data_IF_979760977323
#
_entry.id   IF_979760977323
#
_cell.length_a   1.000
_cell.length_b   1.000
_cell.length_c   1.000
_cell.angle_alpha   90.00
_cell.angle_beta   90.00
_cell.angle_gamma   90.00
#
_symmetry.space_group_name_H-M   'P 1'
#
loop_
_entity.id
_entity.type
_entity.pdbx_description
1 polymer ?
#
# COMPACT_ATOMS: atom_id res chain seq x y z
N UNK A 1 7.47 -98.71 2.88
CA UNK A 1 6.71 -99.48 1.79
C UNK A 1 6.32 -98.79 0.84
N UNK A 2 7.00 -100.02 -0.40
CA UNK A 2 7.38 -99.38 -2.28
C UNK A 2 7.94 -98.20 -2.48
N UNK A 3 9.00 -97.78 -3.29
CA UNK A 3 9.40 -98.65 -4.45
C UNK A 3 8.33 -98.36 -5.51
N UNK A 4 8.32 -97.44 -6.06
CA UNK A 4 8.61 -98.06 -7.89
C UNK A 4 8.71 -96.88 -8.98
N UNK A 5 9.60 -96.93 -9.89
CA UNK A 5 9.69 -97.10 -11.40
C UNK A 5 8.73 -96.08 -11.64
N UNK A 6 9.22 -95.28 -12.66
CA UNK A 6 10.24 -95.44 -14.13
C UNK A 6 9.80 -94.62 -15.73
N UNK A 7 10.64 -94.80 -16.68
CA UNK A 7 10.75 -94.92 -17.75
C UNK A 7 10.46 -93.59 -18.56
N UNK A 8 10.87 -93.09 -19.63
CA UNK A 8 11.43 -93.02 -21.12
C UNK A 8 11.18 -91.12 -21.62
N UNK A 9 12.85 -91.15 -22.13
CA UNK A 9 12.93 -90.75 -22.85
C UNK A 9 12.17 -90.49 -24.33
N UNK A 10 11.97 -88.89 -24.31
CA UNK A 10 11.57 -88.63 -25.99
C UNK A 10 12.65 -87.48 -26.35
N UNK A 11 13.43 -87.79 -27.02
CA UNK A 11 14.36 -86.97 -27.82
C UNK A 11 13.95 -86.02 -29.20
N UNK A 12 13.55 -85.03 -29.18
CA UNK A 12 13.17 -83.92 -30.21
C UNK A 12 13.50 -83.05 -30.75
N UNK A 13 14.72 -83.25 -31.26
CA UNK A 13 15.60 -82.22 -32.20
C UNK A 13 14.51 -81.39 -32.82
N UNK A 14 14.62 -79.69 -32.47
CA UNK A 14 13.71 -78.95 -33.36
C UNK A 14 14.79 -77.90 -33.99
N UNK A 15 15.08 -77.61 -35.44
CA UNK A 15 15.63 -76.90 -35.81
C UNK A 15 15.40 -75.15 -35.49
N UNK A 16 15.76 -74.68 -34.70
CA UNK A 16 15.73 -72.85 -34.85
C UNK A 16 16.32 -72.56 -36.09
N UNK A 17 15.66 -71.61 -36.71
CA UNK A 17 16.11 -70.62 -37.17
C UNK A 17 16.36 -69.26 -36.93
N UNK A 18 17.21 -68.34 -37.39
CA UNK A 18 17.29 -67.36 -36.53
C UNK A 18 16.34 -65.84 -37.03
N UNK A 19 15.13 -65.53 -36.12
CA UNK A 19 14.42 -64.64 -36.01
C UNK A 19 15.46 -62.97 -36.11
N UNK A 20 15.59 -62.51 -37.30
CA UNK A 20 16.65 -61.20 -36.57
C UNK A 20 15.24 -60.02 -36.48
N UNK A 21 15.84 -59.94 -35.35
CA UNK A 21 14.70 -58.40 -34.42
C UNK A 21 15.76 -57.34 -34.18
N UNK A 22 15.99 -56.58 -35.44
CA UNK A 22 15.97 -55.40 -35.66
C UNK A 22 15.41 -53.76 -35.55
N UNK A 23 15.19 -53.70 -34.32
CA UNK A 23 14.88 -52.02 -33.60
C UNK A 23 15.27 -51.78 -32.41
N UNK A 24 16.34 -51.24 -32.55
CA UNK A 24 17.27 -50.57 -31.10
C UNK A 24 16.44 -49.11 -30.99
N UNK A 25 16.04 -49.63 -30.13
CA UNK A 25 15.11 -48.24 -29.05
C UNK A 25 15.88 -48.11 -27.87
N UNK A 26 17.43 -47.57 -27.94
CA UNK A 26 18.78 -47.09 -27.20
C UNK A 26 17.68 -46.26 -26.16
N UNK A 27 16.90 -47.18 -24.94
CA UNK A 27 17.09 -46.54 -23.35
C UNK A 27 18.03 -45.87 -23.55
N UNK A 28 18.39 -44.21 -22.77
CA UNK A 28 19.08 -43.27 -22.44
C UNK A 28 19.57 -44.19 -21.00
N UNK A 29 20.23 -44.00 -20.00
CA UNK A 29 20.94 -44.71 -19.28
C UNK A 29 19.59 -43.37 -17.93
N UNK A 30 19.51 -43.77 -16.86
CA UNK A 30 18.71 -43.36 -15.89
C UNK A 30 19.82 -42.52 -15.28
N UNK A 31 19.23 -41.24 -15.31
CA UNK A 31 20.01 -40.31 -14.60
C UNK A 31 20.56 -39.16 -15.31
N UNK A 32 20.75 -39.37 -16.72
CA UNK A 32 21.63 -38.23 -17.88
C UNK A 32 20.07 -37.30 -18.29
N UNK A 33 19.97 -36.39 -18.04
CA UNK A 33 19.13 -35.07 -18.81
C UNK A 33 19.02 -35.00 -20.07
N UNK A 34 18.32 -35.11 -20.66
CA UNK A 34 17.82 -34.93 -21.92
C UNK A 34 17.91 -33.60 -22.41
N UNK A 35 18.93 -32.98 -23.01
CA UNK A 35 19.17 -31.67 -23.20
C UNK A 35 18.20 -31.34 -24.62
N UNK A 36 17.62 -32.04 -25.30
CA UNK A 36 16.54 -31.39 -26.04
C UNK A 36 15.18 -31.33 -24.79
N UNK A 37 14.87 -32.39 -24.15
CA UNK A 37 13.93 -32.15 -23.34
C UNK A 37 14.16 -30.83 -22.15
N UNK A 38 15.19 -31.03 -21.72
CA UNK A 38 15.68 -29.25 -21.02
C UNK A 38 15.01 -28.59 -22.29
N UNK A 39 15.43 -28.03 -23.10
CA UNK A 39 15.38 -27.03 -23.70
C UNK A 39 13.96 -26.64 -24.25
N UNK A 40 13.11 -27.72 -24.48
CA UNK A 40 11.87 -28.02 -24.44
C UNK A 40 11.00 -27.62 -22.85
N UNK A 41 11.45 -27.61 -21.86
CA UNK A 41 11.19 -27.21 -20.54
C UNK A 41 11.21 -25.47 -20.66
N UNK A 42 12.58 -25.11 -21.19
CA UNK A 42 12.74 -24.03 -20.78
C UNK A 42 12.03 -23.42 -21.49
N UNK A 43 11.99 -23.36 -22.63
CA UNK A 43 10.59 -23.26 -24.06
C UNK A 43 9.38 -22.88 -23.61
N UNK A 44 8.78 -23.64 -22.45
CA UNK A 44 7.55 -23.60 -22.10
C UNK A 44 7.64 -22.83 -20.49
N UNK A 45 8.58 -22.73 -20.33
CA UNK A 45 8.76 -21.77 -18.93
C UNK A 45 8.76 -20.40 -19.43
N UNK A 46 9.21 -20.16 -20.65
CA UNK A 46 9.02 -19.11 -21.13
C UNK A 46 8.11 -18.22 -22.09
N UNK A 47 7.16 -19.64 -21.87
CA UNK A 47 6.04 -19.43 -22.75
C UNK A 47 5.05 -18.79 -21.91
N UNK A 48 4.93 -19.94 -21.02
CA UNK A 48 4.16 -19.56 -19.38
C UNK A 48 4.00 -17.94 -18.50
N UNK A 49 5.67 -17.81 -18.56
CA UNK A 49 6.31 -15.98 -18.32
C UNK A 49 5.43 -15.47 -19.34
N UNK A 50 5.71 -15.21 -20.15
CA UNK A 50 4.94 -14.42 -21.06
C UNK A 50 3.55 -14.22 -21.46
N UNK A 51 2.64 -15.00 -21.34
CA UNK A 51 1.91 -15.04 -21.04
C UNK A 51 0.59 -14.42 -19.70
N UNK A 52 1.68 -15.02 -18.84
CA UNK A 52 1.58 -14.87 -17.42
C UNK A 52 1.06 -13.35 -16.95
N UNK A 53 2.80 -12.79 -17.57
CA UNK A 53 3.00 -11.26 -17.62
C UNK A 53 2.31 -10.17 -18.52
N UNK A 54 2.05 -10.91 -19.89
CA UNK A 54 0.79 -10.66 -20.81
C UNK A 54 -0.36 -10.53 -19.86
N UNK A 55 -1.16 -11.35 -19.18
CA UNK A 55 -1.93 -11.38 -18.46
C UNK A 55 -2.58 -10.44 -17.21
N UNK A 56 -1.10 -10.14 -16.53
CA UNK A 56 -1.12 -9.33 -15.41
C UNK A 56 -1.35 -7.36 -16.19
N UNK A 57 -0.58 -7.52 -17.36
CA UNK A 57 -0.68 -6.39 -17.93
C UNK A 57 -1.70 -5.69 -18.70
N UNK A 58 -2.67 -6.70 -18.93
CA UNK A 58 -3.91 -6.72 -19.52
C UNK A 58 -4.83 -6.33 -18.32
N UNK A 59 -5.00 -7.10 -17.29
CA UNK A 59 -5.41 -6.81 -15.99
C UNK A 59 -5.42 -5.41 -15.33
N UNK A 60 -3.93 -5.00 -15.49
CA UNK A 60 -3.72 -3.45 -14.77
C UNK A 60 -4.13 -2.52 -15.61
N UNK A 61 -4.45 -2.78 -17.07
CA UNK A 61 -4.57 -1.75 -17.92
C UNK A 61 -6.42 -1.64 -17.56
N UNK A 62 -6.62 -2.85 -17.82
CA UNK A 62 -8.25 -2.50 -17.62
C UNK A 62 -8.91 -2.26 -16.11
N UNK A 63 -7.96 -2.43 -14.82
CA UNK A 63 -8.17 -1.93 -13.85
C UNK A 63 -8.06 -0.17 -13.72
N UNK A 64 -7.20 -0.02 -14.53
CA UNK A 64 -6.97 1.57 -14.64
C UNK A 64 -7.88 2.42 -15.71
N UNK A 65 -8.59 1.63 -16.76
CA UNK A 65 -9.86 2.12 -17.43
C UNK A 65 -10.90 2.31 -16.37
N UNK A 66 -11.49 1.34 -15.17
CA UNK A 66 -12.72 1.47 -14.49
C UNK A 66 -12.28 2.29 -13.52
N UNK A 67 -11.20 3.00 -13.71
CA UNK A 67 -10.29 3.73 -12.49
C UNK A 67 -10.24 3.42 -10.95
N UNK A 68 -9.97 1.94 -11.04
CA UNK A 68 -9.25 1.29 -9.66
C UNK A 68 -7.96 1.15 -9.63
N UNK A 69 -7.26 2.12 -9.56
CA UNK A 69 -5.68 2.37 -9.85
C UNK A 69 -5.10 1.42 -8.34
N UNK A 70 -5.86 1.36 -7.46
CA UNK A 70 -4.81 0.46 -6.16
C UNK A 70 -4.79 -1.41 -6.88
N UNK A 71 -5.71 -1.67 -7.98
CA UNK A 71 -5.87 -3.31 -8.44
C UNK A 71 -4.70 -2.89 -9.63
N UNK A 72 -4.48 -1.58 -10.32
CA UNK A 72 -3.82 -1.63 -11.42
C UNK A 72 -2.32 -1.53 -10.79
N UNK A 73 -2.49 -1.07 -9.53
CA UNK A 73 -0.87 -0.77 -8.77
C UNK A 73 -0.40 -2.56 -8.58
N UNK A 74 -1.46 -3.42 -7.88
CA UNK A 74 -1.23 -4.49 -7.53
C UNK A 74 -0.66 -5.53 -8.77
N UNK A 75 -1.37 -5.45 -9.78
CA UNK A 75 -1.04 -6.33 -10.98
C UNK A 75 0.36 -5.43 -10.99
N UNK A 76 0.40 -4.20 -11.19
CA UNK A 76 1.99 -3.87 -11.92
C UNK A 76 2.82 -4.57 -11.03
N UNK A 77 2.84 -4.65 -9.51
CA UNK A 77 3.64 -5.17 -8.58
C UNK A 77 4.28 -6.59 -8.74
N UNK A 78 2.68 -7.00 -8.79
CA UNK A 78 3.17 -8.59 -8.98
C UNK A 78 3.79 -9.11 -10.47
N UNK A 79 3.97 -8.47 -11.52
CA UNK A 79 5.16 -7.95 -12.39
C UNK A 79 6.22 -7.81 -12.32
N UNK A 80 6.69 -7.09 -11.14
CA UNK A 80 7.97 -6.67 -10.77
C UNK A 80 8.80 -7.77 -9.31
N UNK A 81 7.46 -8.85 -9.13
CA UNK A 81 8.17 -9.97 -8.18
C UNK A 81 8.50 -11.37 -9.63
N UNK A 82 8.26 -11.24 -10.71
CA UNK A 82 9.16 -12.12 -11.54
C UNK A 82 9.89 -11.59 -12.48
N UNK A 83 9.98 -10.22 -12.60
CA UNK A 83 10.71 -9.43 -13.40
C UNK A 83 11.00 -8.26 -13.03
N UNK A 84 12.00 -8.43 -11.78
CA UNK A 84 12.50 -6.77 -11.10
C UNK A 84 12.91 -5.66 -11.87
N UNK A 85 13.86 -5.92 -13.13
CA UNK A 85 14.30 -5.10 -14.06
C UNK A 85 13.71 -4.64 -14.66
N UNK A 86 11.82 -4.57 -15.01
CA UNK A 86 11.38 -3.57 -15.99
C UNK A 86 10.83 -2.29 -15.53
N UNK A 87 12.03 -1.51 -15.91
CA UNK A 87 12.09 -0.01 -15.91
C UNK A 87 10.57 0.59 -15.87
N UNK A 88 10.21 0.43 -17.28
CA UNK A 88 8.72 0.36 -17.46
C UNK A 88 7.44 0.36 -16.75
N UNK A 89 7.27 -0.80 -16.07
CA UNK A 89 6.33 -0.87 -14.93
C UNK A 89 6.65 -0.38 -13.50
N UNK A 90 7.71 -0.06 -13.26
CA UNK A 90 8.59 1.01 -12.35
C UNK A 90 8.15 2.36 -12.39
N UNK A 91 7.95 3.15 -13.77
CA UNK A 91 7.34 4.27 -14.12
C UNK A 91 5.92 4.26 -14.30
N UNK A 92 5.64 3.23 -14.41
CA UNK A 92 3.95 3.34 -14.55
C UNK A 92 3.27 3.41 -13.24
N UNK A 93 4.22 2.27 -12.33
CA UNK A 93 3.59 2.48 -11.10
C UNK A 93 3.89 3.65 -10.12
N UNK A 94 4.79 4.74 -10.31
CA UNK A 94 5.04 5.88 -10.09
C UNK A 94 4.18 7.19 -10.55
N UNK A 95 3.52 6.48 -12.14
CA UNK A 95 2.39 7.73 -12.61
C UNK A 95 1.15 7.43 -11.82
N UNK A 96 1.01 6.08 -12.08
CA UNK A 96 -0.24 6.11 -10.84
C UNK A 96 -0.53 6.45 -9.89
N UNK A 97 0.58 6.87 -8.89
CA UNK A 97 0.95 7.30 -7.30
C UNK A 97 0.87 8.69 -7.77
N UNK A 98 1.30 9.31 -8.58
CA UNK A 98 1.57 10.89 -8.61
C UNK A 98 0.04 11.07 -9.30
N UNK A 99 -0.75 10.32 -10.07
CA UNK A 99 -2.00 11.17 -10.14
C UNK A 99 -2.64 10.72 -9.19
N UNK A 100 -3.12 10.14 -8.00
CA UNK A 100 -3.94 9.88 -6.78
C UNK A 100 -3.83 11.42 -6.04
N UNK A 101 -2.52 11.94 -6.56
CA UNK A 101 -2.93 13.66 -6.14
C UNK A 101 -3.43 14.69 -6.93
N UNK A 102 -3.21 14.61 -8.00
CA UNK A 102 -3.29 15.32 -9.11
C UNK A 102 -5.43 15.01 -9.28
N UNK A 103 -5.62 14.12 -9.24
CA UNK A 103 -7.51 13.62 -9.54
C UNK A 103 -8.18 13.75 -8.23
N UNK A 104 -7.65 13.10 -7.16
CA UNK A 104 -8.19 12.98 -5.67
C UNK A 104 -7.58 14.85 -5.33
N UNK A 105 -8.57 15.72 -5.13
CA UNK A 105 -8.07 16.73 -4.66
C UNK A 105 -9.85 17.46 -3.85
N UNK A 106 -9.80 17.63 -2.52
CA UNK A 106 -10.89 18.43 -1.95
C UNK A 106 -10.15 19.05 -1.17
N UNK A 107 -10.90 20.97 -1.36
CA UNK A 107 -10.84 22.32 -0.17
C UNK A 107 -11.56 21.94 0.55
N UNK A 108 -11.30 22.35 1.97
CA UNK A 108 -11.50 22.14 3.12
C UNK A 108 -11.51 23.82 3.47
N UNK A 109 -12.40 24.68 3.82
CA UNK A 109 -12.81 25.63 4.30
C UNK A 109 -12.87 25.84 5.53
N UNK A 110 -11.60 26.46 5.94
CA UNK A 110 -11.30 26.61 7.35
C UNK A 110 -11.66 28.07 8.11
N UNK A 111 -13.00 27.76 9.00
CA UNK A 111 -13.18 29.20 10.01
C UNK A 111 -12.28 29.33 11.62
N UNK A 112 -11.49 30.37 11.48
CA UNK A 112 -10.02 29.98 12.24
C UNK A 112 -10.97 30.51 13.34
N UNK A 113 -11.82 31.12 13.49
CA UNK A 113 -12.79 30.81 14.82
C UNK A 113 -13.19 29.69 15.68
N UNK A 114 -13.30 28.90 14.92
CA UNK A 114 -13.57 27.74 15.42
C UNK A 114 -12.18 27.09 15.67
N UNK A 115 -12.88 26.16 17.06
CA UNK A 115 -11.38 25.14 17.61
C UNK A 115 -11.51 23.85 16.51
N UNK A 116 -11.32 22.59 16.85
CA UNK A 116 -11.05 21.35 16.21
C UNK A 116 -12.36 21.42 15.12
N UNK A 117 -12.06 21.34 13.97
CA UNK A 117 -13.08 21.27 13.05
C UNK A 117 -12.38 19.88 11.72
N UNK A 118 -13.57 18.99 12.16
CA UNK A 118 -13.52 18.11 11.17
C UNK A 118 -13.84 18.51 9.33
N UNK A 119 -12.45 18.07 8.66
CA UNK A 119 -12.28 17.73 7.39
C UNK A 119 -13.26 17.17 6.61
N UNK A 120 -14.00 16.12 7.44
CA UNK A 120 -14.53 15.08 6.89
C UNK A 120 -14.40 14.05 6.15
N UNK A 121 -12.79 13.69 6.02
CA UNK A 121 -11.60 12.92 5.40
C UNK A 121 -11.50 12.44 6.13
N UNK A 122 -11.38 10.35 5.67
CA UNK A 122 -10.62 9.65 6.46
C UNK A 122 -9.55 9.34 5.95
N UNK A 123 -8.37 9.43 6.31
CA UNK A 123 -7.10 9.22 5.97
C UNK A 123 -6.84 7.77 6.83
N UNK A 124 -5.98 7.27 5.55
CA UNK A 124 -5.93 5.41 5.90
C UNK A 124 -4.23 5.63 5.93
N UNK A 125 -4.15 4.78 6.65
CA UNK A 125 -2.73 3.92 7.81
C UNK A 125 -1.68 3.64 6.55
N UNK A 126 -0.35 4.28 5.96
CA UNK A 126 0.22 4.28 5.47
C UNK A 126 0.20 4.67 4.36
N UNK A 127 -1.11 5.46 3.51
CA UNK A 127 -1.36 5.69 2.56
C UNK A 127 -1.22 7.55 2.13
N UNK A 128 -0.22 8.08 1.57
CA UNK A 128 0.07 9.33 1.87
C UNK A 128 -0.84 9.86 1.28
N UNK A 129 -1.22 11.61 2.15
CA UNK A 129 -1.73 12.55 1.59
C UNK A 129 -0.97 14.14 1.57
N UNK A 130 -1.23 14.61 1.00
CA UNK A 130 -0.85 16.59 0.69
C UNK A 130 -1.51 17.33 1.40
N UNK A 131 -1.51 18.24 2.14
CA UNK A 131 -1.80 19.29 2.43
C UNK A 131 -1.14 20.61 2.49
N UNK A 132 -1.84 21.21 1.57
CA UNK A 132 -1.73 22.80 1.22
C UNK A 132 -2.33 23.45 2.22
N UNK A 133 -2.09 24.63 2.44
CA UNK A 133 -2.84 25.59 3.36
C UNK A 133 -2.90 26.84 2.57
N UNK A 134 -3.50 27.55 2.40
CA UNK A 134 -3.79 29.05 1.92
C UNK A 134 -4.38 30.05 2.64
N UNK A 135 -4.36 31.32 1.90
CA UNK A 135 -5.04 32.17 3.56
C UNK A 135 -4.45 33.02 4.36
N UNK A 136 -5.24 34.01 4.86
CA UNK A 136 -4.40 34.83 6.30
C UNK A 136 -5.90 34.77 7.12
N UNK A 137 -4.97 34.75 8.46
CA UNK A 137 -6.18 35.32 9.36
C UNK A 137 -5.42 36.04 10.43
N UNK A 138 -6.25 36.54 11.56
CA UNK A 138 -5.67 37.81 12.22
C UNK A 138 -5.81 36.92 13.86
N UNK A 139 -4.49 36.17 14.36
CA UNK A 139 -4.32 36.17 16.06
C UNK A 139 -4.60 37.31 17.12
N UNK A 140 -5.25 37.06 17.83
CA UNK A 140 -5.48 38.89 18.37
C UNK A 140 -5.58 37.58 19.89
N UNK A 141 -4.63 38.02 21.08
CA UNK A 141 -4.20 37.09 22.62
C UNK A 141 -3.92 38.31 23.07
N UNK A 142 -4.76 38.62 24.41
CA UNK A 142 -4.81 39.52 25.35
C UNK A 142 -4.25 38.91 26.58
N UNK A 143 -3.14 38.90 27.00
CA UNK A 143 -2.96 38.29 28.21
C UNK A 143 -1.62 38.66 28.65
N UNK A 144 -1.83 39.32 30.09
CA UNK A 144 -0.83 39.42 30.85
C UNK A 144 0.34 38.12 30.83
N UNK A 145 2.07 38.10 30.62
CA UNK A 145 2.72 36.91 30.91
C UNK A 145 3.62 37.46 32.06
N UNK A 146 4.33 37.10 32.33
CA UNK A 146 5.65 36.83 33.12
C UNK A 146 6.93 36.40 32.21
N UNK A 147 7.91 36.77 32.72
CA UNK A 147 9.26 36.07 32.23
C UNK A 147 9.41 35.20 31.23
N UNK A 148 8.48 34.27 32.09
CA UNK A 148 8.55 32.58 31.75
C UNK A 148 7.17 32.46 30.69
N UNK A 149 6.76 33.82 30.28
CA UNK A 149 5.79 33.16 29.42
C UNK A 149 4.41 32.26 29.86
N UNK A 150 4.00 31.67 28.93
CA UNK A 150 2.96 30.70 28.83
C UNK A 150 3.17 29.25 29.31
N UNK A 151 2.80 28.78 30.68
CA UNK A 151 2.86 27.52 31.09
C UNK A 151 2.07 26.17 30.91
N UNK A 152 2.04 25.32 30.28
CA UNK A 152 1.95 24.25 29.99
C UNK A 152 1.05 23.43 30.67
N UNK A 153 1.22 23.73 31.75
CA UNK A 153 0.27 23.36 33.11
C UNK A 153 -0.82 24.09 33.57
N UNK A 154 -1.25 25.42 33.30
CA UNK A 154 -2.10 26.21 33.74
C UNK A 154 -3.69 25.72 33.23
N UNK A 155 -3.88 24.53 32.70
CA UNK A 155 -5.12 24.31 31.86
C UNK A 155 -6.28 25.02 30.68
N UNK A 156 -4.95 26.27 30.69
CA UNK A 156 -4.88 27.08 29.78
C UNK A 156 -4.99 26.69 28.31
N UNK A 157 -3.41 25.01 28.73
CA UNK A 157 -2.94 24.62 27.42
C UNK A 157 -3.42 23.67 26.80
N UNK A 158 -5.07 22.99 27.09
CA UNK A 158 -5.64 21.83 26.76
C UNK A 158 -5.39 21.89 25.39
N UNK A 159 -5.27 22.99 24.31
CA UNK A 159 -5.25 23.44 23.50
C UNK A 159 -4.25 24.27 22.72
N UNK A 160 -3.57 24.03 23.36
CA UNK A 160 -1.82 24.36 22.99
C UNK A 160 -1.51 23.04 22.73
N UNK A 161 -0.60 23.23 20.86
CA UNK A 161 0.29 22.48 20.68
C UNK A 161 1.81 22.62 21.09
N UNK A 162 2.32 21.70 22.21
CA UNK A 162 4.08 21.99 22.22
C UNK A 162 4.88 21.62 21.91
N UNK A 163 5.78 22.65 21.54
CA UNK A 163 6.55 22.63 20.37
C UNK A 163 6.23 22.97 18.60
N UNK A 164 4.54 23.53 18.56
CA UNK A 164 4.39 24.00 17.47
C UNK A 164 4.40 25.49 17.68
N UNK A 165 4.89 26.41 16.69
CA UNK A 165 4.25 27.54 16.31
C UNK A 165 2.67 28.39 16.74
N UNK A 166 3.15 29.24 17.85
CA UNK A 166 1.43 30.04 17.82
C UNK A 166 1.01 30.52 16.63
N UNK A 167 -0.17 29.92 16.06
CA UNK A 167 -1.04 30.61 14.92
C UNK A 167 -0.67 29.70 13.57
N UNK A 168 0.00 28.56 14.03
CA UNK A 168 0.44 27.45 13.09
C UNK A 168 -1.47 26.97 12.66
N UNK A 169 -1.37 26.18 11.81
CA UNK A 169 -2.29 25.30 11.14
C UNK A 169 -1.51 23.78 11.94
N UNK A 170 -2.11 23.09 12.56
CA UNK A 170 -2.02 21.77 12.83
C UNK A 170 -3.63 20.77 12.42
N UNK A 171 -2.79 19.32 12.51
CA UNK A 171 -3.78 18.36 12.34
C UNK A 171 -3.99 17.59 13.29
N UNK A 172 -4.72 16.46 13.19
CA UNK A 172 -4.64 15.46 13.89
C UNK A 172 -5.60 14.15 13.76
N UNK A 173 -5.41 12.91 13.49
CA UNK A 173 -6.19 12.09 13.33
C UNK A 173 -6.45 11.16 14.19
N UNK A 174 -7.98 10.84 13.85
CA UNK A 174 -9.02 10.64 15.46
C UNK A 174 -9.15 9.25 14.51
N UNK A 175 -8.72 8.13 15.45
CA UNK A 175 -9.45 6.88 15.00
C UNK A 175 -10.66 6.36 15.15
N UNK A 176 -11.69 5.97 14.02
CA UNK A 176 -13.07 5.85 13.98
C UNK A 176 -13.34 4.72 14.54
N UNK A 177 -14.27 5.46 15.58
CA UNK A 177 -14.50 3.70 16.76
C UNK A 177 -13.57 3.95 18.47
N UNK A 178 -12.65 4.71 18.08
CA UNK A 178 -11.78 5.59 19.80
C UNK A 178 -12.79 6.20 20.66
N UNK A 179 -12.99 6.00 21.95
CA UNK A 179 -13.15 6.42 23.09
C UNK A 179 -13.05 7.68 23.53
N UNK A 180 -12.17 8.86 22.64
CA UNK A 180 -11.95 10.32 22.77
C UNK A 180 -12.55 10.95 21.07
N UNK A 181 -13.46 11.64 21.89
CA UNK A 181 -14.43 12.75 20.63
C UNK A 181 -13.29 13.93 21.04
N UNK A 182 -12.19 13.97 21.70
CA UNK A 182 -11.35 14.79 21.72
C UNK A 182 -9.34 14.91 21.35
N UNK A 183 -9.16 15.13 20.59
CA UNK A 183 -7.88 15.36 20.02
C UNK A 183 -6.62 15.43 21.21
N UNK A 184 -6.48 15.68 22.27
CA UNK A 184 -5.41 15.84 23.19
C UNK A 184 -5.53 15.39 24.65
N UNK A 185 -6.04 13.83 24.60
CA UNK A 185 -5.92 13.17 26.20
C UNK A 185 -4.67 12.79 26.52
N UNK A 186 -3.53 13.38 26.75
CA UNK A 186 -2.74 12.99 27.32
C UNK A 186 -1.34 12.45 25.91
N UNK A 187 -0.61 11.49 26.64
CA UNK A 187 0.62 11.07 26.46
C UNK A 187 0.12 9.71 25.24
N UNK A 188 -1.54 8.92 25.49
CA UNK A 188 -1.90 7.97 25.04
C UNK A 188 -2.93 8.33 24.13
N UNK A 189 -3.52 9.85 23.56
CA UNK A 189 -4.21 10.40 22.79
C UNK A 189 -3.82 10.75 21.27
N UNK A 190 -4.55 10.62 20.53
CA UNK A 190 -3.95 11.27 18.92
C UNK A 190 -2.91 12.63 19.12
N UNK A 191 -1.45 12.45 18.54
CA UNK A 191 -0.82 13.33 18.72
C UNK A 191 -1.01 14.44 17.40
N UNK A 192 -1.04 15.50 17.95
CA UNK A 192 -1.35 16.36 16.80
C UNK A 192 -0.01 16.44 15.99
N UNK A 193 -0.09 16.99 14.70
CA UNK A 193 0.95 17.23 13.79
C UNK A 193 0.63 18.62 13.54
N UNK A 194 2.23 19.31 13.14
CA UNK A 194 2.19 21.03 12.67
C UNK A 194 2.28 20.48 11.15
N UNK A 195 1.07 21.47 10.05
CA UNK A 195 0.75 21.36 8.27
C UNK A 195 1.39 22.49 8.27
N UNK A 196 1.45 23.51 9.02
CA UNK A 196 1.87 24.88 8.38
C UNK A 196 1.32 25.26 6.79
N UNK A 197 1.87 25.90 5.66
CA UNK A 197 2.05 25.95 4.69
C UNK A 197 1.21 24.90 3.56
N UNK A 198 2.23 23.44 4.07
CA UNK A 198 2.74 22.45 3.06
C UNK A 198 2.96 21.50 4.17
N UNK A 199 2.58 20.46 3.78
CA UNK A 199 2.96 18.93 4.66
C UNK A 199 2.18 17.29 4.07
N UNK A 200 3.91 16.82 3.42
CA UNK A 200 3.35 15.16 3.21
C UNK A 200 3.19 14.55 4.30
N UNK A 201 1.87 13.72 4.52
CA UNK A 201 1.52 13.23 5.15
C UNK A 201 1.29 11.50 5.18
N UNK A 202 1.96 10.50 5.78
CA UNK A 202 1.74 9.13 5.87
C UNK A 202 1.28 8.79 6.99
N UNK A 203 0.00 8.97 7.07
CA UNK A 203 -0.36 8.52 8.63
C UNK A 203 -0.27 7.73 9.15
N UNK A 204 0.18 7.02 10.37
CA UNK A 204 0.92 5.92 11.17
C UNK A 204 -0.70 5.36 11.39
N UNK A 205 -1.61 5.72 11.47
CA UNK A 205 -3.07 4.68 11.78
C UNK A 205 -4.45 5.25 10.90
N UNK A 206 -5.71 4.63 10.70
CA UNK A 206 -6.63 5.24 9.54
C UNK A 206 -7.60 5.79 10.84
N UNK A 207 -8.66 7.27 10.28
CA UNK A 207 -8.55 8.06 11.04
C UNK A 207 -9.44 9.27 10.29
N UNK A 208 -10.50 9.88 11.22
CA UNK A 208 -10.84 10.97 10.71
C UNK A 208 -9.87 12.33 11.29
N UNK A 209 -9.14 13.02 9.95
CA UNK A 209 -8.72 14.31 9.65
C UNK A 209 -9.25 15.49 10.50
N UNK A 210 -8.60 15.75 11.72
CA UNK A 210 -9.47 17.11 12.32
C UNK A 210 -8.06 18.63 12.17
N UNK A 211 -8.99 19.40 11.80
CA UNK A 211 -7.73 20.38 11.53
C UNK A 211 -8.16 22.03 12.67
N UNK A 212 -7.44 22.76 12.91
CA UNK A 212 -7.41 23.61 13.80
C UNK A 212 -6.12 24.66 13.90
N UNK A 213 -6.35 25.90 14.13
CA UNK A 213 -5.00 26.64 14.63
C UNK A 213 -4.88 26.68 15.81
N UNK A 214 -3.06 26.29 16.33
CA UNK A 214 -2.87 25.87 17.39
C UNK A 214 -2.48 27.79 17.91
N UNK A 215 -3.39 28.14 19.11
CA UNK A 215 -4.02 28.79 19.71
C UNK A 215 -4.43 28.62 20.92
N UNK A 216 -3.51 29.92 21.92
CA UNK A 216 -3.97 29.53 23.54
C UNK A 216 -5.65 29.53 23.53
N UNK A 217 -6.06 28.75 24.67
CA UNK A 217 -7.50 28.96 24.83
C UNK A 217 -8.61 29.99 24.97
N UNK A 218 -7.64 31.71 25.23
CA UNK A 218 -8.46 32.99 25.39
C UNK A 218 -8.00 33.84 23.99
N UNK A 219 -7.15 33.05 22.64
CA UNK A 219 -7.07 33.66 21.66
C UNK A 219 -8.49 34.26 21.06
N UNK A 220 -8.28 34.97 20.10
CA UNK A 220 -9.25 34.98 19.51
C UNK A 220 -8.98 35.19 17.84
N UNK A 221 -9.13 34.12 17.03
CA UNK A 221 -8.59 34.19 15.42
C UNK A 221 -9.48 34.59 14.81
N UNK A 222 -9.61 35.22 13.99
CA UNK A 222 -10.46 35.97 12.63
C UNK A 222 -10.17 35.75 11.47
N UNK A 223 -10.64 34.68 10.32
CA UNK A 223 -10.14 34.79 8.87
C UNK A 223 -10.48 33.59 8.78
N UNK A 224 -10.33 33.20 7.62
CA UNK A 224 -10.47 31.61 6.91
C UNK A 224 -9.48 31.14 6.49
N UNK A 225 -8.73 30.06 6.27
CA UNK A 225 -7.99 29.25 5.91
C UNK A 225 -8.74 28.03 4.66
N UNK A 226 -7.99 28.19 3.60
CA UNK A 226 -8.29 27.26 2.64
C UNK A 226 -7.35 26.00 2.47
N UNK A 227 -7.47 24.69 3.02
CA UNK A 227 -7.08 23.85 3.22
C UNK A 227 -7.10 22.62 1.91
N UNK A 228 -6.43 22.85 1.13
CA UNK A 228 -6.57 21.59 -0.10
C UNK A 228 -5.91 20.44 0.41
N UNK A 229 -6.73 19.59 0.11
CA UNK A 229 -6.03 17.83 1.13
C UNK A 229 -6.05 17.38 -0.76
N UNK A 230 -4.94 16.24 -0.94
CA UNK A 230 -4.89 15.34 -2.00
C UNK A 230 -4.73 14.31 -1.60
N UNK A 231 -4.27 13.49 -2.64
CA UNK A 231 -4.04 11.93 -2.32
C UNK A 231 -5.11 11.13 -1.55
N UNK A 232 -4.47 9.80 -1.15
CA UNK A 232 -5.01 9.18 -0.28
C UNK A 232 -6.35 9.32 0.76
N UNK A 233 -7.43 9.59 0.39
CA UNK A 233 -8.41 9.95 1.69
C UNK A 233 -10.00 9.56 1.15
N UNK A 234 -10.39 8.79 2.07
CA UNK A 234 -12.11 8.42 2.07
C UNK A 234 -12.52 9.62 2.37
N UNK A 235 -14.29 9.79 2.25
CA UNK A 235 -15.39 11.10 2.35
C UNK A 235 -15.90 9.99 3.66
N UNK A 236 -16.11 10.65 4.79
CA UNK A 236 -17.13 10.51 6.20
C UNK A 236 -18.37 10.39 5.70
N UNK A 237 -19.16 10.00 4.64
CA UNK A 237 -20.57 9.61 4.35
C UNK A 237 -20.65 10.58 3.29
N UNK A 238 -21.01 9.68 1.79
CA UNK A 238 -22.13 9.54 0.98
C UNK A 238 -22.30 8.28 1.22
#
# INVERSE_FOLDING_TARGET
>A
MLRTIGLMSCLTVLLTGPIAYGQGNKKLPAGQLDPAAIKSLDTKAQTLEAEFLKGLTDLASSYEDVGDKDKAKAMLQAILKVRPDADQVKEKIKQLDESVFLDRQLIVDLDTARGWISSGLVVEKGKEVRLEAAGTYKLIVNDELGPDGYRSEDGKGEDFVDGVPTGALVGVIVPVGGASNRPNRGKDGPQPFMIGSSHQLTPRESGLLVLRVNSPSNAKCVGRLKVRVSGNYSNVGK
#
